data_IF_298886795665
#
_entry.id   IF_298886795665
#
_cell.length_a   1.000
_cell.length_b   1.000
_cell.length_c   1.000
_cell.angle_alpha   90.00
_cell.angle_beta   90.00
_cell.angle_gamma   90.00
#
_symmetry.space_group_name_H-M   'P 1'
#
loop_
_entity.id
_entity.type
_entity.pdbx_description
1 polymer ?
#
# COMPACT_ATOMS: atom_id res chain seq x y z
N UNK A 1 31.47 -15.55 42.52
CA UNK A 1 31.65 -14.14 41.92
C UNK A 1 30.75 -13.95 40.30
N UNK A 2 30.28 -13.09 40.94
CA UNK A 2 28.78 -12.32 39.87
C UNK A 2 29.75 -12.07 38.55
N UNK A 3 29.30 -12.09 37.22
CA UNK A 3 28.56 -10.87 36.67
C UNK A 3 27.53 -11.20 35.78
N UNK A 4 26.48 -10.34 35.90
CA UNK A 4 25.23 -10.04 34.57
C UNK A 4 25.16 -9.86 33.41
N UNK A 5 24.60 -9.83 32.49
CA UNK A 5 24.17 -8.51 31.67
C UNK A 5 24.49 -8.27 30.66
N UNK A 6 24.29 -8.67 29.55
CA UNK A 6 23.37 -7.74 28.30
C UNK A 6 21.77 -8.06 28.18
N UNK A 7 20.93 -7.55 28.99
CA UNK A 7 19.80 -7.32 28.40
C UNK A 7 19.59 -6.39 26.91
N UNK A 8 18.58 -6.76 26.05
CA UNK A 8 18.24 -6.78 24.92
C UNK A 8 17.15 -5.54 24.66
N UNK A 9 17.83 -4.19 24.87
CA UNK A 9 16.97 -3.19 24.52
C UNK A 9 16.41 -3.42 23.36
N UNK A 10 14.96 -2.97 22.94
CA UNK A 10 14.83 -2.21 22.13
C UNK A 10 13.59 -3.32 21.02
N UNK A 11 12.53 -3.05 21.60
CA UNK A 11 11.40 -3.68 20.63
C UNK A 11 10.29 -3.02 20.68
N UNK A 12 9.67 -2.11 21.59
CA UNK A 12 8.44 -1.63 21.87
C UNK A 12 8.42 -0.06 21.08
N UNK A 13 9.33 0.25 20.47
CA UNK A 13 9.14 1.50 19.34
C UNK A 13 8.69 0.83 18.04
N UNK A 14 9.23 -0.13 17.90
CA UNK A 14 8.43 -1.12 16.61
C UNK A 14 6.84 -1.61 16.66
N UNK A 15 6.43 -1.35 17.67
CA UNK A 15 4.64 -1.77 17.17
C UNK A 15 3.98 -0.25 17.67
N UNK A 16 4.37 0.71 18.16
CA UNK A 16 3.52 2.21 17.58
C UNK A 16 3.52 2.60 16.25
N UNK A 17 4.97 2.38 15.84
CA UNK A 17 5.18 2.78 14.68
C UNK A 17 4.64 2.05 13.46
N UNK A 18 4.87 0.59 13.86
CA UNK A 18 3.92 -0.38 12.86
C UNK A 18 2.45 -0.50 12.91
N UNK A 19 1.80 0.28 13.79
CA UNK A 19 0.22 0.89 14.41
C UNK A 19 -0.08 1.65 12.95
N UNK A 20 1.53 3.13 13.13
CA UNK A 20 0.85 4.03 12.48
C UNK A 20 1.28 4.12 11.29
N UNK A 21 1.55 3.33 10.88
CA UNK A 21 2.44 3.06 9.16
C UNK A 21 1.06 1.69 9.15
N UNK A 22 0.82 0.91 9.41
CA UNK A 22 -0.70 0.11 8.99
C UNK A 22 -1.72 0.54 8.35
N UNK A 23 -2.08 2.03 9.39
CA UNK A 23 -2.90 3.21 8.67
C UNK A 23 -2.45 4.20 7.75
N UNK A 24 -1.35 4.23 7.77
CA UNK A 24 -1.43 5.02 6.44
C UNK A 24 -0.82 4.32 5.23
N UNK A 25 -0.82 2.93 5.80
CA UNK A 25 -0.63 2.16 4.63
C UNK A 25 -1.74 1.34 4.04
N UNK A 26 -2.81 1.64 4.61
CA UNK A 26 -4.20 1.70 3.72
C UNK A 26 -4.80 2.74 3.50
N UNK A 27 -4.37 3.89 3.63
CA UNK A 27 -4.41 5.44 2.44
C UNK A 27 -3.18 5.03 1.87
N UNK A 28 -3.18 4.47 0.28
CA UNK A 28 -3.07 4.42 -1.02
C UNK A 28 -1.84 3.70 -0.85
N UNK A 29 -2.07 2.37 -0.88
CA UNK A 29 -1.05 1.18 -1.37
C UNK A 29 -1.52 1.21 -2.70
N UNK A 30 -1.21 1.99 -3.65
CA UNK A 30 -1.68 1.98 -5.12
C UNK A 30 -1.48 0.72 -5.46
N UNK A 31 -2.32 -0.50 -5.88
CA UNK A 31 -2.13 -1.66 -6.38
C UNK A 31 -1.34 -1.41 -7.76
N UNK A 32 -1.15 -2.34 -7.99
CA UNK A 32 -0.26 -2.30 -9.55
C UNK A 32 -1.75 -3.51 -10.26
N UNK A 33 -1.78 -2.88 -11.43
CA UNK A 33 -3.17 -4.00 -12.10
C UNK A 33 -2.26 -4.66 -13.29
N UNK A 34 -2.84 -6.38 -13.54
CA UNK A 34 -2.39 -6.46 -14.90
C UNK A 34 -3.29 -6.69 -15.76
N UNK A 35 -3.30 -6.12 -17.05
CA UNK A 35 -4.38 -6.22 -17.78
C UNK A 35 -3.31 -7.11 -18.92
N UNK A 36 -4.36 -8.09 -19.65
CA UNK A 36 -4.43 -9.10 -20.95
C UNK A 36 -4.90 -8.52 -22.14
N UNK A 37 -4.08 -8.39 -23.23
CA UNK A 37 -5.13 -7.76 -24.19
C UNK A 37 -4.18 -8.65 -25.55
N UNK A 38 -4.10 -7.61 -26.35
CA UNK A 38 -3.74 -7.66 -27.89
C UNK A 38 -3.00 -6.65 -28.46
N UNK A 39 -1.57 -7.01 -28.65
CA UNK A 39 -0.51 -5.67 -29.38
C UNK A 39 -0.61 -5.96 -30.60
N UNK A 40 -0.64 -4.88 -31.69
CA UNK A 40 -0.78 -4.50 -33.02
C UNK A 40 0.38 -3.16 -33.63
N UNK A 41 1.01 -4.19 -34.38
CA UNK A 41 1.80 -3.27 -35.20
C UNK A 41 1.20 -2.79 -36.41
N UNK A 42 1.87 -1.16 -37.15
CA UNK A 42 1.46 -0.74 -38.05
C UNK A 42 2.01 -1.70 -39.15
N UNK A 43 3.30 -2.75 -39.39
CA UNK A 43 3.71 -3.48 -40.34
C UNK A 43 3.56 -4.95 -39.70
N UNK A 44 2.76 -5.20 -38.98
CA UNK A 44 2.98 -6.68 -38.29
C UNK A 44 4.43 -7.28 -38.12
N UNK A 45 5.28 -6.66 -37.66
CA UNK A 45 6.64 -6.39 -37.38
C UNK A 45 6.86 -6.45 -36.13
N UNK A 46 8.05 -6.65 -35.78
CA UNK A 46 8.85 -6.21 -34.56
C UNK A 46 8.77 -4.86 -34.45
N UNK A 47 8.38 -4.39 -33.42
CA UNK A 47 8.66 -2.71 -32.67
C UNK A 47 9.69 -2.83 -31.98
N UNK A 48 11.09 -2.05 -32.26
CA UNK A 48 12.25 -2.07 -31.76
C UNK A 48 12.04 -0.97 -30.59
N UNK A 49 11.93 -1.24 -29.20
CA UNK A 49 11.75 0.20 -28.24
C UNK A 49 12.97 0.38 -27.73
N UNK A 50 14.10 0.26 -28.10
CA UNK A 50 15.30 0.67 -27.56
C UNK A 50 16.14 0.72 -28.44
N UNK A 51 17.31 2.06 -28.92
CA UNK A 51 18.54 1.52 -30.08
C UNK A 51 19.85 0.86 -28.69
N UNK A 52 19.61 0.52 -28.01
CA UNK A 52 21.14 0.72 -27.08
C UNK A 52 20.72 -1.00 -26.72
N UNK A 53 19.28 -1.77 -26.39
CA UNK A 53 19.39 -3.37 -26.34
C UNK A 53 18.08 -3.88 -27.27
N UNK A 54 18.51 -4.51 -28.39
CA UNK A 54 17.91 -5.32 -29.37
C UNK A 54 17.16 -6.40 -28.44
N UNK A 55 16.93 -6.14 -27.74
CA UNK A 55 16.46 -7.12 -26.78
C UNK A 55 14.72 -6.67 -26.33
N UNK A 56 15.08 -5.59 -26.32
CA UNK A 56 13.45 -4.72 -25.94
C UNK A 56 12.89 -4.45 -27.15
N UNK A 57 12.11 -5.12 -27.72
CA UNK A 57 11.34 -5.46 -28.67
C UNK A 57 9.57 -5.73 -28.04
N UNK A 58 8.88 -4.97 -29.67
CA UNK A 58 7.92 -5.68 -28.94
C UNK A 58 7.17 -6.55 -30.06
N UNK A 59 6.23 -7.72 -30.10
CA UNK A 59 5.80 -8.43 -31.23
C UNK A 59 4.29 -8.50 -31.42
N UNK A 60 3.52 -8.55 -32.72
CA UNK A 60 2.01 -8.55 -32.49
C UNK A 60 1.70 -9.92 -32.17
N UNK A 61 0.55 -9.56 -31.05
CA UNK A 61 -0.13 -11.05 -30.64
C UNK A 61 -0.37 -10.51 -29.30
N UNK A 62 -0.89 -11.34 -28.53
CA UNK A 62 -0.83 -11.81 -26.93
C UNK A 62 0.24 -10.90 -25.91
N UNK A 63 -0.14 -10.00 -25.69
CA UNK A 63 0.61 -9.25 -24.41
C UNK A 63 -0.15 -9.23 -23.32
N UNK A 64 0.59 -8.81 -21.85
CA UNK A 64 0.36 -8.48 -20.99
C UNK A 64 0.85 -7.15 -20.13
N UNK A 65 0.35 -6.28 -19.77
CA UNK A 65 1.19 -5.30 -19.34
C UNK A 65 0.74 -4.95 -17.99
N UNK A 66 1.66 -4.97 -16.86
CA UNK A 66 1.54 -4.40 -15.54
C UNK A 66 1.53 -2.50 -15.37
N UNK A 67 0.59 -2.35 -15.10
CA UNK A 67 0.67 -0.60 -14.60
C UNK A 67 -0.15 -0.62 -13.62
N UNK A 68 -0.10 0.89 -12.77
CA UNK A 68 -0.13 1.75 -12.49
C UNK A 68 -1.47 2.97 -12.02
N UNK A 69 -2.80 2.77 -11.81
CA UNK A 69 -3.44 3.78 -12.32
C UNK A 69 -3.31 5.05 -11.76
N UNK A 70 -3.03 4.84 -10.12
CA UNK A 70 -2.62 6.10 -9.68
C UNK A 70 -0.91 6.34 -9.48
N UNK A 71 -0.34 7.12 -9.23
CA UNK A 71 1.11 7.27 -8.80
C UNK A 71 1.83 6.72 -7.91
N UNK A 72 2.28 5.89 -7.98
CA UNK A 72 2.82 5.48 -6.82
C UNK A 72 4.57 6.31 -6.54
N UNK A 73 5.27 5.96 -5.72
CA UNK A 73 6.63 6.49 -4.78
C UNK A 73 7.36 5.87 -6.50
N UNK A 74 7.27 4.85 -6.78
CA UNK A 74 7.90 4.11 -7.77
C UNK A 74 6.81 3.95 -8.94
N UNK A 75 6.60 4.52 -9.39
CA UNK A 75 5.51 3.70 -10.76
C UNK A 75 6.76 3.19 -12.20
N UNK A 76 6.16 2.48 -12.08
CA UNK A 76 6.31 1.47 -13.65
C UNK A 76 5.26 1.18 -14.49
N UNK A 77 5.93 0.81 -15.88
CA UNK A 77 5.15 0.16 -16.94
C UNK A 77 5.58 -1.15 -17.36
N UNK A 78 5.72 -2.26 -17.10
CA UNK A 78 6.22 -3.60 -17.56
C UNK A 78 5.31 -3.95 -18.85
N UNK A 79 5.82 -4.41 -19.90
CA UNK A 79 4.97 -5.16 -21.49
C UNK A 79 5.43 -6.30 -21.00
N UNK A 80 4.66 -7.34 -21.53
CA UNK A 80 5.20 -8.69 -21.60
C UNK A 80 4.38 -9.32 -22.66
N UNK A 81 5.28 -9.91 -23.58
CA UNK A 81 5.13 -10.85 -24.71
C UNK A 81 5.81 -11.89 -24.55
N UNK A 82 5.47 -13.13 -24.99
CA UNK A 82 5.64 -14.22 -25.28
C UNK A 82 7.17 -14.41 -25.34
N UNK A 83 7.76 -13.82 -26.20
CA UNK A 83 9.42 -13.79 -26.58
C UNK A 83 10.20 -12.33 -25.80
N UNK A 84 9.36 -11.63 -24.85
CA UNK A 84 10.22 -10.32 -24.59
C UNK A 84 9.30 -10.07 -23.40
N UNK A 85 10.69 -8.80 -22.09
CA UNK A 85 9.84 -7.97 -21.46
C UNK A 85 10.84 -6.79 -21.67
N UNK A 86 9.64 -5.54 -21.64
CA UNK A 86 10.01 -4.15 -21.71
C UNK A 86 9.46 -4.07 -20.33
N UNK A 87 10.69 -2.92 -19.85
CA UNK A 87 10.46 -2.53 -18.73
C UNK A 87 10.78 -1.20 -18.47
N UNK A 88 9.74 -0.03 -18.14
CA UNK A 88 10.30 1.67 -17.66
C UNK A 88 9.77 2.10 -16.53
N UNK A 89 10.42 2.95 -15.51
CA UNK A 89 9.89 3.50 -14.70
C UNK A 89 9.00 4.64 -15.28
N UNK A 90 8.81 5.01 -14.64
CA UNK A 90 7.23 6.19 -14.67
C UNK A 90 8.00 7.30 -13.43
N UNK A 91 7.65 8.77 -14.11
CA UNK A 91 7.63 9.50 -13.16
C UNK A 91 6.44 10.49 -13.02
N UNK A 92 5.94 10.76 -11.48
CA UNK A 92 4.75 11.65 -11.27
C UNK A 92 4.52 12.55 -12.61
N UNK A 93 5.55 13.23 -13.25
CA UNK A 93 5.14 13.92 -14.04
C UNK A 93 4.48 13.82 -15.70
N UNK A 94 4.88 12.30 -15.63
CA UNK A 94 4.43 11.38 -16.54
C UNK A 94 2.46 10.84 -16.67
N UNK A 95 2.29 11.04 -15.62
CA UNK A 95 1.11 10.80 -14.88
C UNK A 95 0.13 12.52 -15.27
N UNK A 96 -1.08 11.55 -16.20
CA UNK A 96 -2.48 12.78 -15.91
C UNK A 96 -3.70 12.25 -15.62
N UNK A 97 -4.85 12.78 -15.65
CA UNK A 97 -5.90 12.39 -14.96
C UNK A 97 -6.16 10.57 -14.93
N UNK A 98 -6.47 10.40 -16.12
CA UNK A 98 -6.85 9.24 -16.90
C UNK A 98 -5.92 8.08 -17.46
N UNK A 99 -4.17 8.76 -16.91
CA UNK A 99 -3.27 8.04 -18.21
C UNK A 99 -1.67 8.30 -17.39
N UNK A 100 -1.14 8.15 -18.70
CA UNK A 100 0.41 8.76 -18.78
C UNK A 100 1.03 8.97 -20.16
N UNK A 101 1.89 9.74 -20.30
CA UNK A 101 2.58 9.67 -21.20
C UNK A 101 4.40 9.71 -20.99
N UNK A 102 5.29 9.32 -22.25
CA UNK A 102 6.27 9.23 -21.82
C UNK A 102 7.07 9.47 -23.22
N UNK A 103 7.55 10.64 -23.09
CA UNK A 103 8.22 11.54 -24.57
C UNK A 103 9.81 10.43 -24.74
N UNK A 104 9.88 10.25 -25.60
CA UNK A 104 11.13 9.62 -26.12
C UNK A 104 12.57 10.28 -25.85
N UNK A 105 12.68 12.06 -26.27
CA UNK A 105 13.30 12.78 -25.87
C UNK A 105 13.78 12.74 -23.75
N UNK A 106 12.88 12.24 -22.97
CA UNK A 106 13.13 12.10 -21.67
C UNK A 106 13.56 11.05 -21.43
N UNK A 107 13.44 9.95 -22.41
CA UNK A 107 13.78 8.37 -22.18
C UNK A 107 14.78 7.51 -23.06
N UNK A 108 15.46 6.52 -23.09
CA UNK A 108 16.46 5.98 -23.78
C UNK A 108 15.18 5.38 -24.87
N UNK A 109 14.07 5.47 -25.09
CA UNK A 109 13.19 4.79 -26.02
C UNK A 109 12.89 5.68 -27.19
N UNK A 110 12.62 5.00 -28.80
CA UNK A 110 12.34 4.74 -29.69
C UNK A 110 11.35 5.63 -30.23
N UNK A 111 10.17 5.99 -29.49
CA UNK A 111 9.12 6.33 -28.97
C UNK A 111 8.14 6.75 -28.22
N UNK A 112 7.53 7.87 -28.79
CA UNK A 112 6.38 8.15 -27.45
C UNK A 112 5.62 6.91 -27.31
N UNK A 113 5.48 7.24 -25.86
CA UNK A 113 4.29 5.71 -25.37
C UNK A 113 3.46 6.82 -24.51
N UNK A 114 2.40 6.34 -24.99
CA UNK A 114 0.50 7.27 -23.98
C UNK A 114 -0.07 6.23 -23.87
N UNK A 115 -0.47 6.15 -22.28
CA UNK A 115 -1.15 4.87 -21.74
C UNK A 115 -2.48 5.94 -21.38
N UNK A 116 -3.64 5.08 -21.29
CA UNK A 116 -5.03 5.17 -20.89
C UNK A 116 -5.35 3.86 -20.12
N UNK A 117 -6.67 4.35 -18.87
CA UNK A 117 -7.34 3.31 -18.74
C UNK A 117 -8.14 4.07 -18.17
N UNK A 118 -9.27 3.34 -18.16
CA UNK A 118 -10.34 3.50 -18.10
C UNK A 118 -11.51 2.45 -16.78
N UNK A 119 -11.89 2.81 -16.02
CA UNK A 119 -12.51 2.12 -14.72
C UNK A 119 -13.58 1.63 -15.36
N UNK A 120 -14.25 0.17 -15.39
CA UNK A 120 -15.99 -0.27 -15.76
C UNK A 120 -16.04 -0.38 -14.22
N UNK A 121 -17.03 -0.25 -14.12
CA UNK A 121 -18.51 -0.54 -13.08
C UNK A 121 -18.43 -1.59 -13.31
N UNK A 122 -18.53 -2.90 -12.45
CA UNK A 122 -19.38 -4.46 -12.92
C UNK A 122 -20.59 -4.63 -11.98
N UNK A 123 -20.38 -4.17 -10.65
CA UNK A 123 -21.36 -3.95 -9.66
C UNK A 123 -20.84 -3.35 -8.15
N UNK A 124 -21.85 -3.17 -7.67
CA UNK A 124 -22.16 -2.56 -6.37
C UNK A 124 -22.77 -3.65 -5.40
N UNK A 125 -22.24 -3.91 -4.02
CA UNK A 125 -22.50 -4.82 -3.26
C UNK A 125 -21.87 -4.64 -2.05
N UNK A 126 -23.38 -4.61 -0.56
CA UNK A 126 -23.31 -4.85 0.35
C UNK A 126 -22.48 -6.28 1.16
N UNK A 127 -22.11 -6.26 1.89
CA UNK A 127 -20.86 -7.30 2.46
C UNK A 127 -20.35 -7.10 3.72
N UNK A 128 -21.34 -8.21 4.59
CA UNK A 128 -21.25 -8.29 6.02
C UNK A 128 -19.18 -7.67 6.43
N UNK A 129 -18.86 -7.40 7.40
CA UNK A 129 -17.19 -7.53 8.02
C UNK A 129 -17.36 -7.05 9.34
N UNK A 130 -16.01 -6.66 9.63
CA UNK A 130 -15.63 -6.03 11.14
C UNK A 130 -14.49 -5.11 11.06
N UNK A 131 -15.04 -3.94 11.73
CA UNK A 131 -13.52 -3.27 11.67
C UNK A 131 -13.08 -3.07 13.48
N UNK A 132 -11.52 -2.68 13.35
CA UNK A 132 -10.98 -2.37 14.98
C UNK A 132 -12.02 -0.74 15.44
N UNK A 133 -12.21 -1.04 16.85
CA UNK A 133 -12.72 -0.04 17.69
C UNK A 133 -12.26 0.00 18.83
N UNK A 134 -12.73 1.00 19.45
CA UNK A 134 -12.29 1.41 20.80
C UNK A 134 -13.94 1.37 21.84
N UNK A 135 -13.84 1.03 23.02
CA UNK A 135 -15.19 0.74 23.69
C UNK A 135 -15.16 0.48 25.15
N UNK A 136 -15.71 0.60 26.19
CA UNK A 136 -15.24 0.52 27.59
C UNK A 136 -15.95 -0.94 28.07
N UNK A 137 -14.43 -1.15 28.29
CA UNK A 137 -14.89 -2.74 28.63
C UNK A 137 -13.50 -3.12 29.67
N UNK A 138 -13.09 -4.67 30.42
CA UNK A 138 -12.14 -4.65 30.78
C UNK A 138 -10.67 -5.42 29.83
N UNK A 139 -9.78 -4.63 30.09
CA UNK A 139 -8.20 -4.84 29.41
C UNK A 139 -7.15 -4.87 29.72
N UNK A 140 -6.14 -5.44 29.10
CA UNK A 140 -5.09 -5.25 29.98
C UNK A 140 -4.59 -3.78 29.01
N UNK A 141 -3.71 -3.38 30.16
CA UNK A 141 -2.81 -2.17 29.15
C UNK A 141 -1.69 -1.82 30.02
N UNK A 142 -0.78 -1.37 29.51
CA UNK A 142 1.12 -1.21 29.64
C UNK A 142 0.77 -0.15 30.43
N UNK A 143 1.47 -0.40 31.75
CA UNK A 143 1.67 0.90 32.81
C UNK A 143 3.07 0.40 33.15
N UNK A 144 3.28 1.87 33.93
CA UNK A 144 4.33 2.15 34.79
C UNK A 144 4.34 1.62 36.57
N UNK A 145 4.82 0.59 36.47
CA UNK A 145 4.71 0.30 38.01
C UNK A 145 6.09 0.55 39.21
N UNK A 146 5.28 1.71 39.77
CA UNK A 146 6.62 2.24 40.78
C UNK A 146 6.52 1.77 42.22
N UNK A 147 7.30 0.58 42.47
CA UNK A 147 7.26 0.11 43.54
C UNK A 147 8.59 0.40 44.92
N UNK A 148 8.08 1.12 45.99
CA UNK A 148 9.09 1.84 46.65
C UNK A 148 8.64 0.71 48.30
N UNK A 149 9.57 0.62 48.73
CA UNK A 149 10.22 -0.34 50.40
C UNK A 149 8.96 0.28 50.78
N UNK A 150 8.88 1.56 51.49
CA UNK A 150 7.58 1.85 52.43
C UNK A 150 6.40 2.35 52.15
N UNK A 151 6.09 2.80 50.84
CA UNK A 151 4.72 3.26 50.24
C UNK A 151 4.24 2.52 49.00
N UNK A 152 4.41 1.09 49.04
CA UNK A 152 3.71 0.52 47.72
C UNK A 152 4.24 0.65 46.84
N UNK A 153 3.34 -0.35 45.96
CA UNK A 153 2.98 0.28 44.93
C UNK A 153 2.31 1.01 43.82
N UNK A 154 2.51 2.41 43.06
CA UNK A 154 1.89 3.38 42.31
C UNK A 154 2.09 2.69 40.84
N UNK A 155 0.61 2.80 40.34
CA UNK A 155 0.70 2.86 38.49
C UNK A 155 0.25 3.96 37.93
N UNK A 156 1.49 4.10 37.16
CA UNK A 156 1.13 5.05 36.20
C UNK A 156 0.68 4.98 34.56
N UNK A 157 -0.08 5.45 33.94
CA UNK A 157 -1.04 4.74 32.50
C UNK A 157 0.44 5.90 31.52
N UNK A 158 0.76 6.52 31.79
CA UNK A 158 2.09 7.24 31.00
C UNK A 158 3.42 7.15 31.07
N UNK A 159 4.32 7.75 30.41
CA UNK A 159 5.60 7.57 30.85
C UNK A 159 5.88 8.41 32.24
N UNK A 160 6.34 7.44 33.13
CA UNK A 160 6.67 8.44 34.52
C UNK A 160 8.42 8.28 34.28
N UNK A 161 8.84 9.70 35.31
CA UNK A 161 10.14 9.95 35.58
C UNK A 161 10.12 10.26 37.04
N UNK A 162 11.04 8.92 37.64
CA UNK A 162 11.64 8.95 39.21
C UNK A 162 12.32 10.02 39.25
N UNK A 163 11.50 10.61 40.49
CA UNK A 163 12.70 11.99 41.28
C UNK A 163 13.89 11.52 41.55
N UNK A 164 14.80 12.25 42.18
CA UNK A 164 16.40 11.80 42.91
C UNK A 164 15.79 11.81 44.13
N UNK A 165 14.89 11.70 44.63
CA UNK A 165 14.26 11.36 45.95
C UNK A 165 13.50 9.92 45.92
N UNK A 166 12.86 9.77 44.69
CA UNK A 166 12.66 8.54 44.91
C UNK A 166 13.44 7.60 44.78
N UNK A 167 14.53 7.93 43.86
CA UNK A 167 15.37 6.82 43.66
C UNK A 167 16.52 6.53 45.23
N UNK A 168 16.67 7.65 45.96
CA UNK A 168 17.63 7.95 47.12
C UNK A 168 16.59 7.00 48.03
N UNK A 169 15.33 6.95 48.00
CA UNK A 169 14.41 5.92 48.58
C UNK A 169 14.40 4.49 48.45
N UNK A 170 14.91 3.98 47.23
CA UNK A 170 15.16 2.81 46.64
C UNK A 170 13.78 2.38 46.32
N UNK A 171 13.12 3.23 45.48
CA UNK A 171 12.28 2.74 44.82
C UNK A 171 12.33 2.43 43.17
N UNK A 172 11.96 1.09 42.67
CA UNK A 172 12.00 0.74 41.40
C UNK A 172 11.08 0.84 40.23
N UNK A 173 11.20 1.14 39.01
CA UNK A 173 10.09 0.94 38.22
C UNK A 173 10.69 0.08 37.49
N UNK A 174 9.32 -0.28 36.67
CA UNK A 174 8.96 -1.94 36.01
C UNK A 174 8.06 -1.42 34.32
N UNK A 175 8.14 -1.74 33.67
CA UNK A 175 6.74 -1.33 32.27
C UNK A 175 6.44 -3.03 32.76
N UNK A 176 5.11 -2.67 33.35
CA UNK A 176 4.24 -3.88 33.52
C UNK A 176 2.90 -3.74 32.53
N UNK A 177 1.90 -4.75 32.74
CA UNK A 177 0.85 -4.97 32.04
C UNK A 177 -0.87 -5.16 33.44
N UNK A 178 -1.65 -4.22 33.40
CA UNK A 178 -2.37 -4.21 34.00
C UNK A 178 -3.59 -4.31 33.95
N UNK A 179 -4.65 -5.31 34.13
CA UNK A 179 -6.13 -5.41 33.88
C UNK A 179 -6.75 -4.76 34.76
N UNK A 180 -7.41 -4.10 34.06
CA UNK A 180 -8.66 -3.25 34.99
C UNK A 180 -10.08 -2.73 33.55
N UNK A 181 -10.79 -1.97 34.51
CA UNK A 181 -11.79 -1.54 33.17
C UNK A 181 -11.04 -0.25 32.90
N UNK A 182 -11.36 -0.55 31.20
CA UNK A 182 -11.02 1.78 30.85
C UNK A 182 -11.63 1.64 29.56
N UNK A 183 -12.25 2.66 29.31
CA UNK A 183 -12.97 3.18 28.29
C UNK A 183 -13.08 3.58 26.78
N UNK A 184 -11.35 2.83 26.55
CA UNK A 184 -11.00 3.16 25.31
C UNK A 184 -9.98 1.63 25.07
N UNK A 185 -10.83 0.30 25.78
CA UNK A 185 -10.66 -0.70 24.94
C UNK A 185 -10.52 -1.38 24.06
N UNK A 186 -9.49 -1.99 23.56
CA UNK A 186 -9.55 -2.48 21.74
C UNK A 186 -10.74 -3.33 21.68
N UNK A 187 -11.35 -3.53 20.61
CA UNK A 187 -12.53 -4.34 20.22
C UNK A 187 -12.06 -4.47 18.61
N UNK A 188 -13.73 -5.26 18.38
CA UNK A 188 -14.14 -4.90 16.46
C UNK A 188 -15.80 -5.40 16.89
N UNK A 189 -15.98 -4.43 15.63
CA UNK A 189 -17.46 -3.72 15.72
C UNK A 189 -17.89 -4.99 14.23
N UNK A 190 -19.08 -4.91 13.97
CA UNK A 190 -19.91 -5.61 12.44
C UNK A 190 -20.07 -4.04 11.74
N UNK A 191 -19.47 -4.57 10.65
CA UNK A 191 -19.97 -2.89 9.54
C UNK A 191 -20.38 -3.61 8.34
N UNK A 192 -21.66 -2.90 7.67
CA UNK A 192 -21.81 -3.18 6.53
C UNK A 192 -20.80 -2.67 4.91
N UNK A 193 -20.20 -3.43 4.31
CA UNK A 193 -19.22 -3.01 3.77
C UNK A 193 -19.65 -2.39 2.30
N UNK A 194 -19.88 -1.36 1.67
CA UNK A 194 -20.36 -1.34 0.20
C UNK A 194 -19.07 -1.66 -0.41
N UNK A 195 -19.12 -2.80 -1.50
CA UNK A 195 -18.17 -3.52 -2.31
C UNK A 195 -18.47 -2.96 -3.66
N UNK A 196 -17.56 -2.37 -4.05
CA UNK A 196 -17.68 -2.29 -5.83
C UNK A 196 -16.31 -3.01 -6.77
N UNK A 197 -17.09 -3.96 -7.10
CA UNK A 197 -16.53 -4.83 -8.27
C UNK A 197 -16.11 -4.03 -9.56
N UNK A 198 -15.13 -4.42 -10.09
CA UNK A 198 -14.85 -3.47 -11.10
C UNK A 198 -13.22 -3.80 -12.02
N UNK A 199 -13.37 -3.28 -13.45
CA UNK A 199 -12.33 -3.74 -14.34
C UNK A 199 -11.78 -2.42 -15.08
N UNK A 200 -10.24 -2.45 -15.52
CA UNK A 200 -9.78 -1.78 -16.15
C UNK A 200 -9.99 -2.22 -17.81
N UNK A 201 -10.19 -1.25 -18.83
CA UNK A 201 -10.07 -1.23 -20.01
C UNK A 201 -9.16 -0.32 -20.18
N UNK A 202 -8.20 -0.90 -20.98
CA UNK A 202 -5.96 -0.48 -21.08
C UNK A 202 -5.92 -0.30 -22.48
N UNK A 203 -5.36 1.02 -22.62
CA UNK A 203 -4.76 0.93 -23.93
C UNK A 203 -3.22 1.40 -23.74
N UNK A 204 -3.02 1.40 -24.78
CA UNK A 204 -1.04 1.69 -24.88
C UNK A 204 -1.08 1.98 -26.57
N UNK A 205 -0.80 3.40 -26.50
CA UNK A 205 -0.13 3.43 -28.13
C UNK A 205 1.41 4.16 -28.08
N UNK A 206 1.75 3.46 -29.06
CA UNK A 206 3.20 3.96 -29.44
C UNK A 206 3.22 4.44 -30.99
N UNK A 207 3.81 5.86 -30.62
CA UNK A 207 3.64 6.80 -31.77
C UNK A 207 5.49 7.36 -32.39
N UNK A 208 4.91 7.57 -33.34
CA UNK A 208 6.57 8.89 -34.01
C UNK A 208 6.95 9.49 -33.06
N UNK A 209 8.74 9.90 -32.99
CA UNK A 209 9.27 11.07 -32.25
C UNK A 209 8.42 12.29 -33.44
N UNK A 210 7.62 13.38 -32.54
CA UNK A 210 7.14 14.87 -33.20
C UNK A 210 5.97 14.48 -34.34
N UNK A 211 5.30 13.14 -34.15
CA UNK A 211 4.30 12.77 -34.83
C UNK A 211 3.40 11.72 -34.10
N UNK A 212 2.24 12.33 -33.34
CA UNK A 212 1.87 11.93 -32.86
C UNK A 212 0.60 10.86 -33.60
N UNK A 213 0.49 11.43 -34.66
CA UNK A 213 -0.68 10.86 -36.28
C UNK A 213 -0.22 9.66 -36.15
N UNK A 214 1.39 9.54 -36.35
CA UNK A 214 1.79 8.11 -37.12
C UNK A 214 2.08 7.42 -36.13
N UNK A 215 0.90 6.11 -35.72
CA UNK A 215 1.21 5.45 -34.76
C UNK A 215 1.86 4.07 -35.10
N UNK A 216 2.55 3.13 -34.90
CA UNK A 216 3.55 2.30 -35.12
C UNK A 216 3.43 0.93 -34.01
N UNK A 217 2.71 1.24 -32.64
CA UNK A 217 2.27 0.51 -31.94
C UNK A 217 0.91 0.58 -31.11
N UNK A 218 -0.02 -0.57 -31.04
CA UNK A 218 -1.21 -0.07 -30.31
C UNK A 218 -1.31 -1.23 -29.30
N UNK A 219 -1.64 -1.64 -28.22
CA UNK A 219 -2.57 -2.15 -27.07
C UNK A 219 -3.91 -2.32 -26.66
N UNK A 220 -4.72 -3.15 -26.97
CA UNK A 220 -5.85 -3.02 -26.34
C UNK A 220 -5.89 -4.30 -25.12
N UNK A 221 -6.00 -4.05 -23.79
CA UNK A 221 -6.37 -5.07 -23.33
C UNK A 221 -7.69 -4.88 -22.04
N UNK A 222 -7.92 -5.58 -21.12
CA UNK A 222 -8.43 -5.37 -19.91
C UNK A 222 -7.79 -6.48 -18.93
N UNK A 223 -7.86 -5.59 -17.20
CA UNK A 223 -7.76 -6.02 -16.19
C UNK A 223 -8.54 -7.39 -15.63
N UNK A 224 -8.90 -8.56 -14.95
CA UNK A 224 -9.40 -9.03 -14.72
C UNK A 224 -10.32 -8.37 -13.55
N UNK A 225 -11.75 -8.66 -13.04
CA UNK A 225 -12.24 -7.99 -11.89
C UNK A 225 -11.75 -8.18 -10.95
N UNK A 226 -11.63 -6.63 -10.01
CA UNK A 226 -11.08 -6.74 -8.65
C UNK A 226 -11.96 -5.68 -8.34
N UNK A 227 -11.87 -6.32 -6.37
CA UNK A 227 -13.07 -5.91 -5.51
C UNK A 227 -12.17 -4.70 -4.81
N UNK A 228 -13.17 -3.64 -4.02
CA UNK A 228 -12.47 -2.73 -3.48
C UNK A 228 -13.45 -2.17 -2.47
N UNK A 229 -13.44 -2.17 -1.25
CA UNK A 229 -14.75 -1.19 -0.10
C UNK A 229 -14.33 0.08 -0.80
N UNK A 230 -15.69 0.80 -0.26
CA UNK A 230 -16.16 2.04 -0.99
C UNK A 230 -16.14 2.48 -0.01
N UNK A 231 -17.21 1.98 0.44
CA UNK A 231 -17.80 2.82 1.84
C UNK A 231 -17.54 1.38 3.30
N UNK A 232 -17.67 2.05 4.26
CA UNK A 232 -18.00 1.18 5.59
C UNK A 232 -19.10 1.70 6.80
N UNK A 233 -19.99 1.54 6.94
CA UNK A 233 -20.67 1.90 7.93
C UNK A 233 -20.97 0.92 9.39
N UNK A 234 -20.80 1.13 10.40
CA UNK A 234 -21.63 0.32 11.70
C UNK A 234 -22.27 0.36 11.58
N UNK A 235 -22.35 -1.22 11.92
CA UNK A 235 -23.81 -1.92 12.55
C UNK A 235 -24.28 -2.06 13.69
N UNK A 236 -23.68 -1.81 14.82
CA UNK A 236 -23.23 -2.55 16.28
C UNK A 236 -22.33 -2.02 16.87
N UNK A 237 -21.96 -1.95 18.02
CA UNK A 237 -21.47 -1.44 19.41
C UNK A 237 -20.13 -2.52 19.18
N UNK A 238 -19.04 -1.22 19.94
CA UNK A 238 -17.88 -1.86 19.94
C UNK A 238 -17.70 -3.85 21.14
N UNK A 239 -17.47 -4.27 20.28
CA UNK A 239 -17.49 -5.34 20.90
C UNK A 239 -15.65 -5.17 21.77
N UNK A 240 -15.43 -5.31 23.15
CA UNK A 240 -14.15 -5.47 23.92
C UNK A 240 -14.19 -6.89 24.36
N UNK A 241 -13.15 -7.38 24.43
CA UNK A 241 -12.47 -9.15 24.65
C UNK A 241 -12.58 -8.76 26.20
#
# INVERSE_FOLDING_TARGET
MNISGCFAAGTQTLAAITALLACLLQAGCSTAYTATGTLTTSDNGKLQLSREDPRQFLQPGATSIDFVPEPLIFPFLILRNPRAEFKTSLSLSHYGYNGFAIDHEASELLYDIAGQWREIVLSTYQEAGTQACTGSGYCEKAVTIVSCPRHGDRLFSDSYSMSDEEEDAGCISQRGYVSDYYYDCPGTQPVSNTMKRFKYDVELHFTEPANAARERARFIGETNPSVRVVDSVPIGSCQTE
#
